data_IF_248934029902
#
_entry.id   IF_248934029902
#
_cell.length_a   1.000
_cell.length_b   1.000
_cell.length_c   1.000
_cell.angle_alpha   90.00
_cell.angle_beta   90.00
_cell.angle_gamma   90.00
#
_symmetry.space_group_name_H-M   'P 1'
#
loop_
_entity.id
_entity.type
_entity.pdbx_description
1 polymer ?
#
# COMPACT_ATOMS: atom_id res chain seq x y z
N UNK A 1 3.29 -31.38 -5.15
CA UNK A 1 4.83 -30.75 -5.72
C UNK A 1 4.39 -29.18 -5.66
N UNK A 2 5.07 -28.25 -5.20
CA UNK A 2 4.79 -27.28 -5.66
C UNK A 2 6.04 -26.72 -6.88
N UNK A 3 5.32 -26.13 -8.24
CA UNK A 3 6.21 -26.09 -9.25
C UNK A 3 7.20 -24.81 -9.47
N UNK A 4 8.26 -24.85 -9.13
CA UNK A 4 9.02 -24.01 -8.82
C UNK A 4 9.12 -23.35 -10.42
N UNK A 5 9.41 -22.01 -11.17
CA UNK A 5 9.43 -21.29 -12.26
C UNK A 5 11.06 -20.93 -12.14
N UNK A 6 11.79 -21.91 -13.61
CA UNK A 6 12.61 -21.52 -13.71
C UNK A 6 13.54 -20.13 -13.82
N UNK A 7 12.80 -19.12 -14.32
CA UNK A 7 12.93 -17.87 -13.69
C UNK A 7 13.31 -17.35 -12.56
N UNK A 8 12.94 -17.82 -11.35
CA UNK A 8 13.50 -17.73 -10.24
C UNK A 8 14.69 -18.31 -9.68
N UNK A 9 14.83 -19.40 -10.30
CA UNK A 9 16.04 -20.15 -10.25
C UNK A 9 16.99 -19.24 -10.91
N UNK A 10 17.39 -18.92 -12.08
CA UNK A 10 18.09 -18.78 -12.83
C UNK A 10 18.15 -16.98 -13.04
N UNK A 11 17.67 -15.98 -11.74
CA UNK A 11 17.62 -14.57 -11.63
C UNK A 11 19.01 -14.25 -10.59
N UNK A 12 19.48 -12.70 -11.15
CA UNK A 12 20.21 -12.76 -9.99
C UNK A 12 19.68 -12.23 -8.68
N UNK A 13 20.20 -13.66 -8.12
CA UNK A 13 19.89 -13.84 -6.57
C UNK A 13 19.56 -12.27 -5.25
N UNK A 14 20.83 -10.85 -5.98
CA UNK A 14 20.81 -9.66 -5.36
C UNK A 14 19.93 -8.81 -5.14
N UNK A 15 19.97 -8.86 -6.16
CA UNK A 15 18.91 -7.90 -7.18
C UNK A 15 17.22 -8.37 -7.37
N UNK A 16 16.59 -7.15 -7.32
CA UNK A 16 15.28 -7.27 -8.11
C UNK A 16 15.05 -7.17 -9.52
N UNK A 17 14.15 -8.49 -9.64
CA UNK A 17 14.44 -8.73 -11.22
C UNK A 17 12.88 -9.24 -11.29
N UNK A 18 12.48 -9.52 -12.45
CA UNK A 18 11.24 -9.82 -13.37
C UNK A 18 10.40 -10.95 -13.19
N UNK A 19 11.58 -12.26 -12.19
CA UNK A 19 11.16 -13.11 -11.32
C UNK A 19 10.69 -12.76 -9.73
N UNK A 20 10.56 -11.76 -9.33
CA UNK A 20 10.15 -11.28 -7.97
C UNK A 20 8.93 -11.11 -8.42
N UNK A 21 8.37 -10.75 -9.08
CA UNK A 21 7.07 -10.13 -9.24
C UNK A 21 5.83 -11.20 -9.79
N UNK A 22 4.74 -11.22 -9.73
CA UNK A 22 3.65 -12.34 -9.97
C UNK A 22 3.10 -11.41 -11.32
N UNK A 23 2.34 -12.08 -12.22
CA UNK A 23 1.74 -11.24 -13.32
C UNK A 23 0.72 -10.04 -13.22
N UNK A 24 0.97 -9.38 -13.42
CA UNK A 24 0.50 -8.21 -13.52
C UNK A 24 1.26 -7.26 -12.18
N UNK A 25 1.50 -7.83 -11.06
CA UNK A 25 1.61 -7.25 -9.95
C UNK A 25 2.23 -5.97 -9.85
N UNK A 26 1.98 -4.88 -9.13
CA UNK A 26 2.61 -3.70 -9.24
C UNK A 26 3.03 -3.58 -7.53
N UNK A 27 4.31 -3.49 -7.04
CA UNK A 27 4.82 -2.80 -5.53
C UNK A 27 5.14 -1.47 -5.07
N UNK A 28 4.16 -1.05 -4.35
CA UNK A 28 4.79 0.10 -3.59
C UNK A 28 5.86 -0.05 -2.74
N UNK A 29 6.96 0.69 -2.82
CA UNK A 29 7.61 0.41 -1.93
C UNK A 29 8.43 1.49 -1.37
N UNK A 30 9.31 2.07 0.22
CA UNK A 30 10.18 2.88 0.41
C UNK A 30 11.61 2.97 0.17
N UNK A 31 12.16 3.96 -0.51
CA UNK A 31 13.35 4.20 -0.44
C UNK A 31 14.03 4.03 1.13
N UNK A 32 14.66 3.24 1.38
CA UNK A 32 15.72 3.09 2.70
C UNK A 32 16.88 4.33 2.22
N UNK A 33 17.58 3.90 1.43
CA UNK A 33 19.05 4.67 0.90
C UNK A 33 19.06 4.59 -0.39
N UNK A 34 20.29 4.82 -1.12
CA UNK A 34 20.55 5.02 -2.13
C UNK A 34 22.34 4.71 -1.90
N UNK A 35 22.77 3.66 -2.72
CA UNK A 35 24.67 3.48 -2.75
C UNK A 35 25.05 3.71 -4.05
N UNK A 36 25.71 4.64 -4.54
CA UNK A 36 25.97 5.26 -5.69
C UNK A 36 27.59 4.23 -6.51
N UNK A 37 28.32 3.44 -5.60
CA UNK A 37 29.24 2.66 -5.80
C UNK A 37 29.71 1.00 -5.82
N UNK A 38 28.19 0.50 -5.71
CA UNK A 38 28.05 -0.94 -5.44
C UNK A 38 28.99 -1.57 -6.82
N UNK A 39 29.55 -2.63 -6.54
CA UNK A 39 30.14 -3.57 -7.56
C UNK A 39 29.09 -4.51 -7.92
N UNK A 40 28.91 -4.93 -9.25
CA UNK A 40 27.76 -5.73 -9.45
C UNK A 40 28.39 -6.24 -10.03
N UNK A 41 28.22 -8.05 -10.66
CA UNK A 41 28.39 -8.55 -11.43
C UNK A 41 27.61 -8.55 -12.61
N UNK A 42 27.87 -8.16 -13.73
CA UNK A 42 27.12 -7.79 -15.19
C UNK A 42 27.63 -9.13 -16.12
N UNK A 43 26.62 -9.35 -17.26
CA UNK A 43 27.55 -10.33 -18.56
C UNK A 43 28.85 -9.81 -18.62
N UNK A 44 28.83 -8.60 -19.08
CA UNK A 44 30.13 -8.03 -19.48
C UNK A 44 31.46 -7.73 -18.75
N UNK A 45 31.09 -8.49 -17.36
CA UNK A 45 32.20 -8.50 -15.92
C UNK A 45 31.33 -7.56 -15.02
N UNK A 46 32.75 -7.30 -13.75
CA UNK A 46 32.43 -6.30 -12.43
C UNK A 46 32.14 -5.07 -13.04
N UNK A 47 31.57 -4.07 -12.48
CA UNK A 47 30.92 -2.56 -13.34
C UNK A 47 30.47 -1.92 -11.57
N UNK A 48 30.55 -0.88 -11.39
CA UNK A 48 30.27 -0.38 -10.27
C UNK A 48 28.87 0.37 -10.98
N UNK A 49 27.73 0.38 -9.99
CA UNK A 49 26.48 0.73 -10.52
C UNK A 49 25.95 1.29 -9.07
N UNK A 50 24.56 2.55 -9.26
CA UNK A 50 24.11 3.24 -8.39
C UNK A 50 23.08 1.75 -8.05
N UNK A 51 22.65 1.80 -6.66
CA UNK A 51 21.73 0.23 -6.10
C UNK A 51 20.80 1.31 -5.06
N UNK A 52 19.73 1.24 -5.52
CA UNK A 52 18.40 1.56 -4.09
C UNK A 52 18.06 0.96 -3.41
N UNK A 53 18.07 0.48 -2.40
CA UNK A 53 17.42 -0.29 -1.08
C UNK A 53 16.48 0.37 -0.74
N UNK A 54 15.69 -0.49 -0.42
CA UNK A 54 14.04 -0.45 -0.26
C UNK A 54 13.79 -0.53 2.19
N UNK A 55 13.01 -0.03 2.61
CA UNK A 55 12.38 -0.31 4.22
C UNK A 55 11.91 -1.71 4.35
N UNK A 56 11.04 -2.10 2.75
CA UNK A 56 10.44 -3.22 2.93
C UNK A 56 11.79 -4.63 2.43
N UNK A 57 11.07 -5.54 3.35
CA UNK A 57 12.15 -6.80 2.97
C UNK A 57 12.22 -7.22 1.49
N UNK A 58 12.88 -6.31 0.28
CA UNK A 58 12.42 -6.93 -0.90
C UNK A 58 14.21 -6.47 -1.61
N UNK A 59 14.77 -7.20 -2.36
CA UNK A 59 15.92 -7.39 -2.85
C UNK A 59 16.20 -5.77 -3.57
N UNK A 60 17.46 -5.38 -3.25
CA UNK A 60 17.80 -4.23 -3.83
C UNK A 60 18.14 -3.86 -5.45
N UNK A 61 17.40 -2.91 -5.99
CA UNK A 61 17.47 -2.14 -7.11
C UNK A 61 18.56 -1.93 -8.07
N UNK A 62 19.09 -2.29 -9.24
CA UNK A 62 20.15 -1.29 -9.62
C UNK A 62 19.39 -0.60 -10.57
N UNK A 63 20.26 0.64 -10.66
CA UNK A 63 19.79 2.52 -11.34
C UNK A 63 20.42 1.94 -12.30
N UNK A 64 19.11 2.14 -13.48
CA UNK A 64 19.75 3.06 -15.12
C UNK A 64 19.19 4.42 -14.95
N UNK A 65 19.35 5.09 -16.12
CA UNK A 65 19.39 6.34 -16.41
C UNK A 65 17.54 6.51 -16.49
N UNK A 66 16.69 5.39 -16.85
CA UNK A 66 15.37 5.20 -16.88
C UNK A 66 14.97 5.31 -15.72
N UNK A 67 14.89 4.89 -14.28
CA UNK A 67 14.69 4.47 -12.96
C UNK A 67 14.98 5.44 -12.54
N UNK A 68 16.38 6.53 -13.17
CA UNK A 68 16.63 7.63 -12.21
C UNK A 68 15.46 8.31 -12.22
N UNK A 69 15.90 8.73 -13.50
CA UNK A 69 14.53 10.47 -13.90
C UNK A 69 13.45 9.77 -13.26
N UNK A 70 12.95 8.65 -13.09
CA UNK A 70 11.06 8.04 -13.13
C UNK A 70 11.30 8.33 -11.43
N UNK A 71 12.34 8.17 -10.41
CA UNK A 71 12.19 8.58 -9.37
C UNK A 71 12.72 9.81 -9.11
N UNK A 72 13.38 11.03 -9.87
CA UNK A 72 13.80 12.10 -9.81
C UNK A 72 12.32 12.80 -9.90
N UNK A 73 11.21 12.12 -10.78
CA UNK A 73 9.97 12.63 -10.85
C UNK A 73 8.90 12.63 -9.72
N UNK A 74 9.35 11.42 -8.94
CA UNK A 74 8.38 11.23 -7.68
C UNK A 74 8.76 11.97 -6.20
N UNK A 75 9.94 12.18 -6.52
CA UNK A 75 10.87 12.70 -5.51
C UNK A 75 10.84 14.27 -5.89
N UNK A 76 10.69 14.70 -6.86
CA UNK A 76 10.95 16.20 -6.91
C UNK A 76 12.33 17.11 -6.80
N UNK A 77 13.56 16.13 -6.49
CA UNK A 77 15.13 16.10 -6.46
C UNK A 77 15.95 14.76 -7.50
N UNK A 78 16.92 15.81 -8.06
CA UNK A 78 17.56 15.28 -9.00
C UNK A 78 18.19 14.17 -7.70
N UNK A 79 19.20 14.47 -6.36
CA UNK A 79 20.01 14.24 -5.76
C UNK A 79 18.98 13.14 -4.81
N UNK A 80 20.41 11.98 -4.88
CA UNK A 80 20.03 10.74 -4.38
C UNK A 80 19.97 10.98 -2.75
N UNK A 81 20.24 11.59 -2.24
CA UNK A 81 20.06 12.35 -0.48
C UNK A 81 18.69 12.91 -0.49
N UNK A 82 17.88 13.16 -1.44
CA UNK A 82 16.52 13.46 -1.00
C UNK A 82 15.62 12.12 -1.21
N UNK A 83 16.33 11.29 -1.47
CA UNK A 83 15.36 10.08 -2.39
C UNK A 83 15.05 9.18 -0.98
N UNK A 84 15.45 9.22 0.40
CA UNK A 84 14.92 8.75 1.29
C UNK A 84 13.48 8.97 1.75
N UNK A 85 13.32 8.08 2.65
CA UNK A 85 11.55 7.97 2.48
C UNK A 85 10.47 8.43 1.36
N UNK A 86 11.09 8.58 0.47
CA UNK A 86 10.03 8.56 -1.25
C UNK A 86 9.38 7.15 -1.01
N UNK A 87 8.40 7.07 -1.41
CA UNK A 87 7.79 6.34 -2.03
C UNK A 87 7.47 5.75 -3.28
N UNK A 88 7.68 5.01 -3.82
CA UNK A 88 7.84 4.87 -5.25
C UNK A 88 7.02 3.27 -5.98
N UNK A 89 6.44 3.36 -6.81
CA UNK A 89 5.92 1.98 -7.40
C UNK A 89 6.63 1.34 -8.17
N UNK A 90 6.75 0.34 -8.10
CA UNK A 90 7.47 -0.84 -9.29
C UNK A 90 6.42 -1.20 -10.05
N UNK A 91 6.59 -1.71 -11.18
CA UNK A 91 5.92 -2.67 -12.30
C UNK A 91 6.70 -3.14 -12.89
N UNK A 92 6.44 -4.65 -13.95
CA UNK A 92 6.99 -5.29 -14.71
C UNK A 92 6.23 -4.48 -16.25
N UNK A 93 7.15 -3.90 -16.87
CA UNK A 93 7.45 -3.47 -18.79
C UNK A 93 7.21 -4.34 -19.38
N UNK A 94 6.47 -4.86 -20.40
CA UNK A 94 6.72 -6.25 -20.97
C UNK A 94 7.06 -5.80 -22.67
N UNK A 95 8.04 -6.27 -22.98
CA UNK A 95 8.33 -6.68 -24.50
C UNK A 95 9.37 -5.24 -24.63
N UNK A 96 10.34 -4.71 -23.91
CA UNK A 96 11.29 -3.97 -23.96
C UNK A 96 12.37 -4.71 -25.23
N UNK A 97 12.60 -3.70 -26.29
CA UNK A 97 13.94 -3.91 -26.41
C UNK A 97 14.94 -3.64 -26.08
N UNK A 98 16.05 -4.97 -25.34
CA UNK A 98 17.14 -4.76 -25.20
C UNK A 98 17.73 -5.95 -25.55
N UNK A 99 19.58 -5.38 -26.10
CA UNK A 99 19.83 -6.28 -26.47
C UNK A 99 19.91 -7.50 -27.42
N UNK A 100 19.20 -7.12 -28.52
CA UNK A 100 18.23 -7.39 -29.67
C UNK A 100 17.47 -8.33 -29.44
N UNK A 101 16.63 -8.65 -28.35
CA UNK A 101 15.63 -9.26 -28.22
C UNK A 101 14.36 -8.74 -27.06
N UNK A 102 13.24 -9.23 -27.45
CA UNK A 102 12.16 -8.49 -26.15
C UNK A 102 12.17 -8.99 -25.18
N UNK A 103 12.71 -8.11 -24.02
CA UNK A 103 12.99 -8.68 -22.49
C UNK A 103 11.63 -7.89 -21.89
N UNK A 104 11.03 -8.44 -20.28
CA UNK A 104 10.73 -7.76 -19.59
C UNK A 104 11.45 -7.13 -18.43
N UNK A 105 11.64 -5.77 -17.74
CA UNK A 105 12.24 -5.29 -16.99
C UNK A 105 11.38 -4.46 -16.27
N UNK A 106 11.72 -4.51 -14.91
CA UNK A 106 11.15 -3.99 -13.63
C UNK A 106 11.26 -2.40 -13.89
N UNK A 107 10.66 -1.77 -13.69
CA UNK A 107 10.28 -0.21 -14.05
C UNK A 107 9.63 0.78 -12.47
N UNK A 108 10.08 2.34 -12.72
CA UNK A 108 9.29 2.65 -11.32
C UNK A 108 8.47 3.31 -12.03
N UNK A 109 7.07 3.96 -12.04
CA UNK A 109 6.37 4.84 -12.46
C UNK A 109 6.56 6.47 -11.97
N UNK A 110 6.39 6.98 -12.90
CA UNK A 110 6.89 8.50 -12.73
C UNK A 110 6.18 9.64 -11.91
N UNK A 111 4.98 8.61 -11.31
CA UNK A 111 3.89 8.92 -10.59
C UNK A 111 3.49 8.49 -9.17
N UNK A 112 3.59 9.71 -7.82
CA UNK A 112 3.30 9.41 -6.60
C UNK A 112 2.26 8.06 -6.83
N UNK A 113 3.17 6.99 -6.14
CA UNK A 113 1.73 5.84 -5.30
C UNK A 113 0.45 6.49 -5.04
N UNK A 114 -0.54 6.11 -5.67
CA UNK A 114 -1.67 5.98 -4.63
C UNK A 114 -1.27 5.07 -3.76
N UNK A 115 -1.62 5.43 -2.41
CA UNK A 115 -1.17 4.56 -1.47
C UNK A 115 -2.72 4.67 -1.05
N UNK A 116 -4.24 3.88 -1.36
CA UNK A 116 -4.99 3.28 -0.63
C UNK A 116 -4.63 3.18 0.91
N UNK A 117 -4.82 3.91 1.72
CA UNK A 117 -4.86 3.55 2.83
C UNK A 117 -5.61 2.67 3.46
N UNK A 118 -5.62 1.45 3.58
CA UNK A 118 -6.34 0.32 4.03
C UNK A 118 -7.43 0.86 5.12
N UNK A 119 -8.88 1.64 4.74
CA UNK A 119 -9.60 1.63 6.25
C UNK A 119 -10.12 0.68 7.02
N UNK A 120 -9.96 0.49 8.40
CA UNK A 120 -10.30 -0.64 9.01
C UNK A 120 -11.52 -0.31 9.60
N UNK A 121 -12.37 -1.00 9.55
CA UNK A 121 -13.39 -1.37 10.18
C UNK A 121 -13.48 -1.32 11.80
N UNK A 122 -14.35 -0.19 12.27
CA UNK A 122 -14.50 0.21 13.71
C UNK A 122 -14.86 -0.71 14.91
N UNK A 123 -15.73 -2.03 13.79
CA UNK A 123 -16.69 -3.06 15.00
C UNK A 123 -15.03 -4.00 15.09
N UNK A 124 -14.92 -4.73 13.96
CA UNK A 124 -13.89 -6.30 13.80
C UNK A 124 -12.47 -5.61 13.45
N UNK A 125 -11.92 -4.60 13.64
CA UNK A 125 -10.48 -4.23 12.96
C UNK A 125 -10.10 -4.43 11.67
N UNK A 126 -10.50 -5.45 10.83
CA UNK A 126 -10.36 -5.50 9.68
C UNK A 126 -10.47 -4.75 8.81
N UNK A 127 -9.62 -4.91 7.74
CA UNK A 127 -9.65 -4.11 6.70
C UNK A 127 -11.21 -3.96 5.85
N UNK A 128 -11.88 -3.03 5.20
CA UNK A 128 -13.09 -2.46 4.95
C UNK A 128 -12.40 -3.12 3.18
N UNK A 129 -13.16 -4.16 2.87
CA UNK A 129 -13.15 -4.60 1.29
C UNK A 129 -13.96 -4.09 0.84
N UNK A 130 -14.38 -3.97 -0.57
CA UNK A 130 -14.85 -3.56 -1.85
C UNK A 130 -16.00 -5.10 -1.61
N UNK A 131 -17.53 -4.88 -1.31
CA UNK A 131 -18.26 -5.72 -1.48
C UNK A 131 -19.85 -5.09 -2.86
N UNK A 132 -20.42 -6.52 -3.04
CA UNK A 132 -21.81 -6.36 -3.87
C UNK A 132 -21.03 -4.92 -5.14
N UNK A 133 -20.33 -5.18 -5.84
CA UNK A 133 -19.87 -3.97 -7.21
C UNK A 133 -19.33 -2.89 -6.86
N UNK A 134 -19.27 -2.39 -5.38
CA UNK A 134 -19.08 -1.15 -4.44
C UNK A 134 -17.39 -1.48 -3.92
N UNK A 135 -17.00 -0.28 -3.75
CA UNK A 135 -15.56 -0.44 -3.48
C UNK A 135 -15.64 -0.10 -2.24
N UNK A 136 -14.12 -0.45 -1.56
CA UNK A 136 -13.94 -0.04 -0.17
C UNK A 136 -14.20 1.43 0.48
N UNK A 137 -13.79 2.29 -0.48
CA UNK A 137 -13.99 3.48 -0.04
C UNK A 137 -15.23 4.38 0.00
N UNK A 138 -16.03 3.70 -0.85
CA UNK A 138 -17.53 3.89 -0.90
C UNK A 138 -18.59 2.79 0.17
N UNK A 139 -18.09 1.55 0.37
CA UNK A 139 -18.46 1.09 1.82
C UNK A 139 -18.29 1.84 2.86
N UNK A 140 -16.78 1.96 2.94
CA UNK A 140 -16.75 3.16 4.07
C UNK A 140 -17.30 4.60 4.87
N UNK A 141 -17.59 5.32 3.34
CA UNK A 141 -18.32 6.52 3.57
C UNK A 141 -19.31 6.16 3.93
N UNK A 142 -20.19 5.27 3.13
CA UNK A 142 -21.76 5.17 3.41
C UNK A 142 -22.02 4.68 5.02
N UNK A 143 -21.42 4.00 4.91
CA UNK A 143 -21.33 3.41 6.80
C UNK A 143 -21.11 4.12 7.41
N UNK A 144 -20.07 5.19 7.27
CA UNK A 144 -19.78 6.64 8.11
C UNK A 144 -20.79 7.11 8.33
N UNK A 145 -21.32 7.68 7.06
CA UNK A 145 -22.84 8.27 7.06
C UNK A 145 -23.84 7.82 7.69
N UNK A 146 -24.00 6.66 7.42
CA UNK A 146 -25.33 5.52 8.12
C UNK A 146 -25.61 5.58 9.79
N UNK A 147 -23.86 5.29 10.15
CA UNK A 147 -23.87 4.96 11.42
C UNK A 147 -22.68 5.33 12.17
N UNK A 148 -22.24 6.59 11.98
CA UNK A 148 -21.40 7.37 12.51
C UNK A 148 -19.90 6.74 12.35
N UNK A 149 -19.87 5.35 12.04
CA UNK A 149 -18.37 4.76 11.98
C UNK A 149 -18.28 4.63 10.45
N UNK A 150 -16.64 4.24 10.33
CA UNK A 150 -16.26 2.94 8.88
C UNK A 150 -17.06 1.89 9.15
N UNK A 151 -17.51 0.91 8.80
CA UNK A 151 -17.83 -0.65 8.87
C UNK A 151 -17.46 -1.44 7.79
N UNK A 152 -17.07 -1.98 7.82
CA UNK A 152 -17.03 -3.26 6.82
C UNK A 152 -18.70 -3.82 6.46
N UNK A 153 -18.85 -4.46 4.82
CA UNK A 153 -20.24 -4.99 4.96
C UNK A 153 -21.14 -5.93 5.81
N UNK A 154 -20.25 -7.14 5.69
CA UNK A 154 -20.69 -8.03 7.05
C UNK A 154 -20.76 -7.30 7.84
N UNK A 155 -20.40 -6.35 9.20
CA UNK A 155 -20.41 -5.35 10.08
C UNK A 155 -21.53 -4.79 10.16
N UNK A 156 -21.91 -3.76 8.72
CA UNK A 156 -23.20 -2.85 8.72
C UNK A 156 -24.20 -3.67 8.65
N UNK A 157 -24.44 -4.68 7.74
CA UNK A 157 -25.19 -5.63 7.72
C UNK A 157 -25.90 -6.34 9.09
N UNK A 158 -25.25 -6.58 9.87
CA UNK A 158 -25.10 -7.02 11.19
C UNK A 158 -25.59 -5.96 12.09
N UNK A 159 -25.61 -4.52 11.55
CA UNK A 159 -26.14 -3.43 12.91
C UNK A 159 -27.44 -3.31 11.92
N UNK A 160 -27.90 -3.22 11.02
CA UNK A 160 -28.90 -3.00 10.12
C UNK A 160 -29.56 -4.26 10.30
N UNK A 161 -29.82 -5.36 10.67
CA UNK A 161 -30.54 -6.70 11.11
C UNK A 161 -30.39 -6.58 12.91
N UNK A 162 -29.90 -5.97 13.58
CA UNK A 162 -30.51 -5.88 15.02
C UNK A 162 -31.32 -5.27 15.35
N UNK A 163 -32.80 -6.00 16.05
CA UNK A 163 -33.40 -4.88 16.64
C UNK A 163 -33.10 -3.67 17.19
N UNK A 164 -33.57 -2.41 16.97
CA UNK A 164 -33.25 -0.97 17.94
C UNK A 164 -33.71 -1.03 18.86
N UNK A 165 -32.76 -1.35 20.20
CA UNK A 165 -33.50 -1.50 21.52
C UNK A 165 -32.96 0.52 21.50
N UNK A 166 -34.41 0.79 21.89
CA UNK A 166 -34.50 2.29 22.05
C UNK A 166 -34.62 2.06 24.01
N UNK A 167 -33.76 2.96 23.77
CA UNK A 167 -32.73 3.19 25.07
C UNK A 167 -34.29 4.33 25.87
N UNK A 168 -35.05 4.00 26.47
CA UNK A 168 -35.72 4.51 27.12
C UNK A 168 -35.62 5.09 28.53
N UNK A 169 -35.07 6.62 27.90
CA UNK A 169 -34.49 7.42 29.49
C UNK A 169 -35.96 7.37 30.30
N UNK A 170 -35.92 7.15 30.71
CA UNK A 170 -36.58 7.55 32.68
C UNK A 170 -36.41 8.67 33.09
N UNK A 171 -37.01 9.69 33.00
CA UNK A 171 -37.12 10.86 33.67
C UNK A 171 -37.56 10.69 34.89
N UNK A 172 -36.71 10.52 35.59
CA UNK A 172 -37.45 10.33 37.20
C UNK A 172 -37.52 11.89 37.64
N UNK A 173 -38.72 12.50 37.75
CA UNK A 173 -38.72 13.66 37.96
C UNK A 173 -38.98 13.62 39.86
N UNK A 174 -38.10 13.64 40.46
CA UNK A 174 -38.09 14.09 41.22
C UNK A 174 -38.68 15.34 41.73
N UNK A 175 -39.72 15.36 42.00
CA UNK A 175 -40.69 16.58 42.73
C UNK A 175 -40.36 16.61 44.69
N UNK A 176 -39.41 17.78 44.72
CA UNK A 176 -38.99 18.08 46.06
C UNK A 176 -40.06 19.04 46.51
N UNK A 177 -41.12 18.54 47.16
CA UNK A 177 -42.56 19.15 48.32
C UNK A 177 -41.21 20.18 48.98
N UNK A 178 -41.69 21.14 49.05
CA UNK A 178 -41.09 22.34 50.10
C UNK A 178 -42.78 22.79 51.23
N UNK A 179 -42.37 22.19 52.21
CA UNK A 179 -43.11 22.03 53.21
C UNK A 179 -42.86 22.66 54.12
N UNK A 180 -44.42 24.40 53.95
CA UNK A 180 -44.02 25.49 55.08
C UNK A 180 -44.09 24.76 56.23
N UNK A 181 -43.74 25.03 57.46
CA UNK A 181 -43.70 25.30 58.81
C UNK A 181 -43.66 26.78 59.33
N UNK A 182 -44.75 26.83 59.84
CA UNK A 182 -44.57 28.41 60.43
C UNK A 182 -44.77 27.90 62.09
N UNK A 183 -43.69 29.12 62.98
CA UNK A 183 -43.98 29.12 64.03
C UNK A 183 -42.89 29.99 64.73
#
# INVERSE_FOLDING_TARGET
>A
MEKTHWKKVVSDPNFIGEADFEEGEEKVVTISRVANSVEVQTAEGKSKKAVVYFQENLKPMILNVARSKAITKVAGSPYFEDWANVKIQLYIEKNIKAFGDLVNAVRVRATKPIIKNAIKCADCGNDIQGASGKSAEYIASYTKKKFGVCLCFACATARSTAPSVETSTEIVNSSVDVGDGNA
#
